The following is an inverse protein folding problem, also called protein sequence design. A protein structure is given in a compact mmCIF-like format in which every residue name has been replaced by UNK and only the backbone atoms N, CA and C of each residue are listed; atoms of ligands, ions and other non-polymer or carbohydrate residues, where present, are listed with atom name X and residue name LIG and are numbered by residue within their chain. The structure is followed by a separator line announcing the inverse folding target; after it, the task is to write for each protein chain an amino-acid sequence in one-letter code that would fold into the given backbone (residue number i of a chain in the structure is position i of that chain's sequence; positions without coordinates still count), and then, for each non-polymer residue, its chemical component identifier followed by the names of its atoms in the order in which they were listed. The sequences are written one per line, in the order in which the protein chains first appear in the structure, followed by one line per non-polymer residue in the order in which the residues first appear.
data_IF_176591003753
#
_entry.id   IF_176591003753
#
_cell.length_a   1.000
_cell.length_b   1.000
_cell.length_c   1.000
_cell.angle_alpha   90.00
_cell.angle_beta   90.00
_cell.angle_gamma   90.00
#
_symmetry.space_group_name_H-M   'P 1'
#
loop_
_entity.id
_entity.type
_entity.pdbx_description
1 polymer ?
#
# COMPACT_ATOMS: atom_id res chain seq x y z
N UNK A 1 -5.24 -8.11 -8.43
CA UNK A 1 -6.57 -8.40 -7.96
C UNK A 1 -6.18 -9.06 -6.81
N UNK A 2 -6.57 -9.19 -5.84
CA UNK A 2 -6.19 -10.52 -4.29
C UNK A 2 -6.98 -11.95 -5.16
N UNK A 3 -6.46 -12.94 -4.59
CA UNK A 3 -6.34 -14.18 -5.19
C UNK A 3 -7.79 -14.90 -3.57
N UNK A 4 -8.97 -14.86 -4.10
CA UNK A 4 -10.17 -15.36 -3.17
C UNK A 4 -10.77 -16.51 -3.22
N UNK A 5 -11.32 -17.38 -2.25
CA UNK A 5 -12.26 -18.75 -2.58
C UNK A 5 -13.39 -18.03 -2.74
N UNK A 6 -13.88 -19.15 -3.25
CA UNK A 6 -15.60 -19.03 -3.63
C UNK A 6 -16.24 -18.77 -2.46
N UNK A 7 -16.18 -19.01 -1.07
CA UNK A 7 -16.41 -18.52 -0.49
C UNK A 7 -16.42 -17.21 0.24
N UNK A 8 -15.27 -16.91 0.15
CA UNK A 8 -14.85 -15.39 0.52
C UNK A 8 -15.69 -14.27 -0.76
N UNK A 9 -16.05 -14.78 -1.87
CA UNK A 9 -16.97 -14.28 -3.01
C UNK A 9 -18.41 -14.15 -2.27
N UNK A 10 -18.79 -15.31 -1.97
CA UNK A 10 -20.01 -15.55 -1.73
C UNK A 10 -20.47 -14.57 -0.46
N UNK A 11 -19.58 -14.78 0.32
CA UNK A 11 -19.80 -14.23 1.93
C UNK A 11 -19.71 -12.94 1.36
N UNK A 12 -18.90 -11.99 0.57
CA UNK A 12 -18.75 -10.73 0.78
C UNK A 12 -20.42 -10.39 -0.72
N UNK A 13 -20.81 -11.03 -0.98
CA UNK A 13 -22.25 -10.76 -2.00
C UNK A 13 -22.80 -10.14 -1.15
N UNK A 14 -22.98 -11.14 0.05
CA UNK A 14 -23.92 -10.60 1.19
C UNK A 14 -23.89 -9.61 2.33
N UNK A 15 -25.15 -8.68 2.50
CA UNK A 15 -24.82 -7.60 3.01
C UNK A 15 -24.92 -7.48 4.25
N UNK A 16 -25.39 -8.55 4.71
CA UNK A 16 -25.21 -8.87 6.39
C UNK A 16 -23.60 -9.35 6.60
N UNK A 17 -22.98 -9.88 5.91
CA UNK A 17 -21.66 -10.19 6.28
C UNK A 17 -21.19 -9.25 7.53
N UNK A 18 -20.22 -9.79 8.42
CA UNK A 18 -19.55 -9.37 9.57
C UNK A 18 -18.12 -9.28 8.67
N UNK A 19 -17.45 -8.72 9.24
CA UNK A 19 -15.76 -8.30 8.82
C UNK A 19 -14.78 -8.49 10.22
N UNK A 20 -14.06 -9.69 10.11
CA UNK A 20 -13.11 -9.79 11.57
C UNK A 20 -11.52 -9.16 11.08
N UNK A 21 -10.98 -8.80 11.85
CA UNK A 21 -9.74 -8.67 11.99
C UNK A 21 -9.17 -9.14 13.25
N UNK A 22 -7.98 -9.31 12.63
CA UNK A 22 -6.81 -9.74 13.15
C UNK A 22 -5.27 -9.12 13.23
N UNK A 23 -4.99 -8.94 14.23
CA UNK A 23 -3.47 -8.23 14.25
C UNK A 23 -2.05 -9.01 14.51
N UNK A 24 -1.44 -9.17 14.27
CA UNK A 24 -0.22 -10.10 14.54
C UNK A 24 1.29 -9.08 14.95
N UNK A 25 1.60 -8.89 16.35
CA UNK A 25 2.85 -7.95 16.54
C UNK A 25 3.58 -8.85 17.38
N UNK A 26 4.79 -8.70 16.91
CA UNK A 26 5.70 -9.38 17.92
C UNK A 26 5.53 -11.05 18.17
N UNK A 27 4.73 -11.66 16.79
CA UNK A 27 5.00 -13.26 16.88
C UNK A 27 3.36 -13.65 18.02
N UNK A 28 2.60 -12.29 18.83
CA UNK A 28 1.24 -12.85 19.21
C UNK A 28 0.19 -12.03 18.26
N UNK A 29 -0.81 -13.17 18.69
CA UNK A 29 -2.10 -12.88 17.54
C UNK A 29 -3.21 -12.02 18.54
N UNK A 30 -3.47 -10.83 18.21
CA UNK A 30 -4.75 -9.96 18.62
C UNK A 30 -6.16 -10.44 17.76
N UNK A 31 -7.13 -10.40 18.26
CA UNK A 31 -8.36 -11.22 17.65
C UNK A 31 -9.36 -10.02 18.06
N UNK A 32 -10.70 -9.84 17.30
CA UNK A 32 -11.95 -8.83 18.07
C UNK A 32 -12.05 -8.84 19.43
N UNK A 33 -11.23 -9.91 20.44
CA UNK A 33 -11.70 -9.76 21.50
C UNK A 33 -10.28 -8.61 22.85
N UNK A 34 -9.61 -8.17 21.99
CA UNK A 34 -8.31 -7.49 21.95
C UNK A 34 -8.63 -5.99 21.31
N UNK A 35 -9.03 -6.43 20.00
CA UNK A 35 -9.02 -4.84 19.38
C UNK A 35 -10.12 -4.27 19.63
N UNK A 36 -10.36 -3.24 19.69
CA UNK A 36 -10.78 -2.11 20.42
C UNK A 36 -11.46 -1.07 19.03
N UNK A 37 -10.37 -0.79 18.40
CA UNK A 37 -10.61 -0.45 16.65
C UNK A 37 -9.52 -0.35 15.92
N UNK A 38 -9.47 -0.41 15.01
CA UNK A 38 -8.49 -0.89 13.75
C UNK A 38 -9.16 0.05 12.66
N UNK A 39 -8.19 1.34 12.03
CA UNK A 39 -8.39 2.35 10.77
C UNK A 39 -7.55 2.00 10.45
N UNK A 40 -7.16 1.95 9.08
CA UNK A 40 -6.59 1.96 7.97
C UNK A 40 -6.72 2.66 6.68
N UNK A 41 -5.72 4.04 7.05
CA UNK A 41 -6.06 5.14 5.82
C UNK A 41 -5.23 5.70 4.59
N UNK A 42 -5.39 5.80 3.83
CA UNK A 42 -4.51 6.11 2.51
C UNK A 42 -5.24 5.36 1.61
N UNK A 43 -4.34 5.53 0.41
CA UNK A 43 -4.72 5.04 -1.31
C UNK A 43 -3.60 5.15 -1.96
N UNK A 44 -4.17 5.07 -3.20
CA UNK A 44 -3.52 5.42 -4.32
C UNK A 44 -2.70 7.00 -4.94
N UNK A 45 -3.19 7.54 -4.24
CA UNK A 45 -2.92 9.23 -4.58
C UNK A 45 -2.22 9.91 -2.88
N UNK A 46 -1.74 10.64 -2.80
CA UNK A 46 -0.75 11.30 -1.42
C UNK A 46 -1.89 12.36 -1.32
N UNK A 47 -2.80 13.07 -1.69
CA UNK A 47 -3.84 14.04 -1.27
C UNK A 47 -5.69 13.48 -1.87
N UNK A 48 -5.98 14.33 -1.40
CA UNK A 48 -7.82 14.11 -1.86
C UNK A 48 -8.05 13.92 -3.45
N UNK A 49 -7.01 14.79 -4.34
CA UNK A 49 -7.23 15.32 -5.54
C UNK A 49 -6.10 13.85 -6.42
N UNK A 50 -6.88 13.40 -7.31
CA UNK A 50 -5.85 12.45 -8.59
C UNK A 50 -4.43 13.46 -8.57
N UNK A 51 -3.54 12.42 -8.35
CA UNK A 51 -1.87 12.96 -8.59
C UNK A 51 -0.79 12.04 -8.97
N UNK A 52 -0.17 12.32 -9.70
CA UNK A 52 1.18 11.08 -9.94
C UNK A 52 2.29 11.70 -9.83
N UNK A 53 3.10 10.64 -9.73
CA UNK A 53 4.56 11.14 -9.41
C UNK A 53 5.27 10.68 -7.69
N UNK A 54 3.98 10.03 -7.25
CA UNK A 54 4.10 10.34 -5.69
C UNK A 54 4.71 8.69 -5.08
N UNK A 55 5.12 8.27 -3.79
CA UNK A 55 5.59 7.12 -3.04
C UNK A 55 4.53 7.49 -1.75
N UNK A 56 2.94 6.63 -2.24
CA UNK A 56 2.44 6.69 -0.82
C UNK A 56 2.47 5.87 0.14
N UNK A 57 2.56 6.28 1.31
CA UNK A 57 2.49 5.61 2.65
C UNK A 57 1.05 5.67 3.03
N UNK A 58 0.08 4.02 3.80
CA UNK A 58 -0.88 4.49 4.43
C UNK A 58 -0.48 4.07 5.60
N UNK A 59 -1.35 4.83 6.49
CA UNK A 59 -1.67 4.88 7.99
C UNK A 59 -2.63 3.86 8.31
N UNK A 60 -1.83 3.35 9.91
CA UNK A 60 -2.46 2.40 10.72
C UNK A 60 -2.94 3.18 11.89
N UNK A 61 -4.37 3.66 12.54
CA UNK A 61 -4.13 3.65 13.61
C UNK A 61 -5.43 1.95 14.56
N UNK A 62 -4.40 1.61 15.54
CA UNK A 62 -5.22 0.45 16.31
C UNK A 62 -4.59 1.35 17.56
N UNK A 63 -6.22 0.34 18.35
CA UNK A 63 -6.36 0.48 19.67
C UNK A 63 -6.95 -0.95 20.38
N UNK A 64 -5.88 -1.66 21.17
CA UNK A 64 -6.05 -2.95 21.21
C UNK A 64 -5.88 -3.20 23.25
N UNK A 65 -6.07 -4.38 23.91
CA UNK A 65 -5.59 -4.59 25.12
C UNK A 65 -4.38 -5.90 24.97
N UNK A 66 -3.54 -4.82 25.21
CA UNK A 66 -1.63 -5.97 25.16
C UNK A 66 -1.71 -6.98 25.66
N UNK A 67 -1.02 -7.74 25.30
CA UNK A 67 -0.64 -9.13 25.79
C UNK A 67 0.47 -9.41 26.65
N UNK A 68 1.38 -8.14 26.76
CA UNK A 68 2.54 -7.89 27.16
C UNK A 68 3.57 -6.68 26.27
N UNK A 69 4.74 -6.56 26.86
CA UNK A 69 4.96 -5.74 26.00
C UNK A 69 5.44 -6.16 24.38
N UNK A 70 4.92 -4.33 23.98
CA UNK A 70 5.11 -4.30 22.13
C UNK A 70 6.33 -3.38 22.08
N UNK A 71 7.29 -3.92 21.47
CA UNK A 71 8.06 -2.98 20.96
C UNK A 71 8.19 -1.92 19.73
N UNK A 72 8.80 -0.80 20.44
CA UNK A 72 8.78 0.21 19.40
C UNK A 72 9.47 0.05 18.10
N UNK A 73 8.95 0.30 17.29
CA UNK A 73 8.96 0.13 15.96
C UNK A 73 8.71 -1.33 15.42
N UNK A 74 8.20 -2.00 16.10
CA UNK A 74 7.47 -3.50 15.83
C UNK A 74 6.24 -3.33 14.29
N UNK A 75 6.77 -4.45 13.77
CA UNK A 75 5.66 -5.16 12.81
C UNK A 75 4.29 -5.37 13.20
N UNK A 76 3.17 -5.24 12.85
CA UNK A 76 2.11 -5.28 12.36
C UNK A 76 1.47 -5.61 11.34
N UNK A 77 1.23 -7.09 11.55
CA UNK A 77 0.36 -7.57 10.39
C UNK A 77 -0.75 -7.78 10.40
N UNK A 78 -1.47 -7.41 9.84
CA UNK A 78 -3.16 -6.69 9.58
C UNK A 78 -3.64 -8.08 8.65
N UNK A 79 -4.86 -9.03 9.10
CA UNK A 79 -5.28 -9.76 8.47
C UNK A 79 -6.96 -9.65 8.51
N UNK A 80 -7.90 -9.93 7.65
CA UNK A 80 -9.20 -9.30 7.68
C UNK A 80 -9.79 -10.77 7.22
N UNK A 81 -10.77 -11.34 7.42
CA UNK A 81 -12.23 -12.22 7.20
C UNK A 81 -13.66 -11.84 6.68
N UNK A 82 -14.38 -12.48 6.06
CA UNK A 82 -15.56 -12.24 6.05
C UNK A 82 -16.40 -13.53 6.78
N UNK A 83 -17.53 -13.08 8.25
CA UNK A 83 -17.93 -14.57 8.64
C UNK A 83 -19.59 -13.94 8.44
N UNK A 84 -20.00 -15.01 8.62
CA UNK A 84 -21.93 -14.94 8.16
C UNK A 84 -22.37 -16.27 8.55
N UNK A 85 -23.00 -16.34 9.76
CA UNK A 85 -24.35 -17.59 10.25
C UNK A 85 -22.99 -18.95 10.67
N UNK A 86 -22.25 -18.13 11.23
CA UNK A 86 -21.00 -19.36 11.62
C UNK A 86 -20.11 -19.49 10.66
N UNK A 87 -20.45 -19.69 9.49
CA UNK A 87 -19.27 -19.71 8.56
C UNK A 87 -18.27 -18.34 8.10
N UNK A 88 -16.61 -18.52 7.80
CA UNK A 88 -16.26 -17.90 7.85
C UNK A 88 -15.09 -18.25 6.86
N UNK A 89 -14.62 -16.92 5.73
CA UNK A 89 -13.56 -17.16 4.73
C UNK A 89 -12.27 -17.34 5.79
N UNK A 90 -11.28 -17.37 4.31
CA UNK A 90 -9.88 -17.47 4.71
C UNK A 90 -9.57 -15.79 5.26
N UNK A 91 -8.74 -16.41 5.99
CA UNK A 91 -7.47 -14.54 6.29
C UNK A 91 -6.41 -14.17 5.05
N UNK A 92 -7.29 -13.02 5.01
CA UNK A 92 -6.67 -12.17 3.83
C UNK A 92 -6.00 -11.32 4.14
N UNK A 93 -4.55 -10.76 3.82
CA UNK A 93 -3.94 -9.71 3.96
C UNK A 93 -4.06 -8.62 4.27
N UNK A 94 -4.21 -7.66 5.02
CA UNK A 94 -4.76 -6.02 5.04
C UNK A 94 -3.67 -5.40 4.87
N UNK A 95 -2.59 -5.42 5.16
CA UNK A 95 -1.45 -4.82 5.26
C UNK A 95 -0.66 -4.97 6.43
N UNK A 96 1.10 -4.34 6.09
CA UNK A 96 1.95 -4.65 6.61
C UNK A 96 2.24 -3.56 7.20
N UNK A 97 2.41 -2.80 8.53
CA UNK A 97 2.88 -1.49 8.88
C UNK A 97 3.86 -1.77 9.88
N UNK A 98 4.24 -0.36 10.30
CA UNK A 98 5.09 -0.43 11.36
C UNK A 98 5.54 0.50 12.30
N UNK A 99 5.09 0.33 13.33
CA UNK A 99 4.31 1.26 14.72
C UNK A 99 5.57 2.59 14.64
N UNK A 100 4.65 3.66 14.43
CA UNK A 100 5.35 4.78 14.88
C UNK A 100 5.72 5.56 16.09
N UNK A 101 4.20 5.53 16.58
CA UNK A 101 3.95 6.16 17.52
C UNK A 101 3.04 5.42 18.59
N UNK A 102 2.84 5.04 20.22
CA UNK A 102 2.35 4.16 20.89
C UNK A 102 1.59 5.00 22.27
N UNK A 103 0.55 5.26 22.72
CA UNK A 103 0.08 6.00 23.67
C UNK A 103 -0.30 4.64 24.41
N UNK A 104 -0.47 4.81 26.15
CA UNK A 104 -1.04 3.96 27.03
C UNK A 104 -1.94 4.58 27.16
N UNK A 105 -3.32 4.47 27.41
CA UNK A 105 -4.09 5.33 28.14
C UNK A 105 -4.02 4.57 29.87
N UNK A 106 -3.98 5.40 30.77
CA UNK A 106 -3.29 5.75 31.93
C UNK A 106 -4.53 4.87 32.93
N UNK A 107 -6.28 4.58 32.50
CA UNK A 107 -7.01 3.65 33.42
C UNK A 107 -7.32 2.58 32.73
N UNK A 108 -7.86 2.63 31.53
CA UNK A 108 -7.88 1.31 31.03
C UNK A 108 -6.55 0.20 30.21
N UNK A 109 -5.59 1.15 30.20
CA UNK A 109 -4.14 -0.21 30.02
C UNK A 109 -4.25 -0.09 28.73
N UNK A 110 -5.54 -0.02 27.79
CA UNK A 110 -5.16 0.10 26.26
C UNK A 110 -4.13 0.90 25.74
N UNK A 111 -3.61 -0.14 24.86
CA UNK A 111 -2.29 1.03 24.05
C UNK A 111 -3.00 1.49 22.90
N UNK A 112 -2.87 2.40 22.24
CA UNK A 112 -3.04 3.41 21.26
C UNK A 112 -1.93 2.95 20.32
N UNK A 113 -1.83 2.51 18.97
CA UNK A 113 -0.50 2.23 18.19
C UNK A 113 -1.43 3.17 16.84
N UNK A 114 -0.02 3.88 16.39
CA UNK A 114 -0.22 4.65 15.16
C UNK A 114 1.47 4.19 14.44
N UNK A 115 0.64 3.63 13.37
CA UNK A 115 2.36 3.32 12.58
C UNK A 115 1.78 3.53 11.08
N UNK A 116 2.70 3.61 10.23
CA UNK A 116 2.84 3.37 8.79
C UNK A 116 3.06 2.61 7.90
N UNK A 117 2.87 1.84 6.76
CA UNK A 117 3.41 1.15 5.73
C UNK A 117 5.17 1.27 5.59
N UNK A 118 5.27 0.21 4.77
CA UNK A 118 7.30 0.09 4.54
C UNK A 118 7.64 1.32 4.01
N UNK A 119 6.90 2.33 3.41
CA UNK A 119 6.87 3.55 3.00
C UNK A 119 7.67 4.60 3.65
N UNK A 120 6.96 4.35 5.27
CA UNK A 120 7.78 4.92 6.52
C UNK A 120 9.14 4.91 6.30
N UNK A 121 10.22 3.93 5.56
CA UNK A 121 11.39 3.93 5.67
C UNK A 121 11.96 4.59 4.14
N UNK A 122 10.68 4.85 3.55
CA UNK A 122 11.67 5.42 2.40
C UNK A 122 11.83 7.04 2.41
N UNK A 123 11.52 7.60 3.92
CA UNK A 123 12.23 8.48 4.26
C UNK A 123 13.29 9.42 4.60
N UNK A 124 13.83 8.18 5.21
CA UNK A 124 15.70 8.12 4.67
C UNK A 124 16.06 8.50 3.34
N UNK A 125 17.51 9.53 3.19
CA UNK A 125 18.03 9.52 2.26
C UNK A 125 19.07 8.26 1.85
N UNK A 126 18.66 8.60 0.38
CA UNK A 126 18.91 6.98 -0.46
C UNK A 126 19.99 6.65 -0.44
N UNK A 127 21.00 7.36 -0.73
CA UNK A 127 22.51 7.53 -0.90
C UNK A 127 23.43 8.13 -0.08
N UNK A 128 24.62 7.14 0.57
CA UNK A 128 25.60 7.74 1.17
C UNK A 128 26.65 8.10 0.16
N UNK A 129 27.04 9.33 0.25
CA UNK A 129 28.50 9.63 -0.24
C UNK A 129 29.77 8.75 -0.35
N UNK A 130 29.35 8.53 1.17
CA UNK A 130 30.95 7.44 1.43
C UNK A 130 31.18 6.18 1.28
N UNK A 131 29.83 5.64 0.64
CA UNK A 131 28.74 4.48 0.75
C UNK A 131 28.99 3.66 -0.69
N UNK A 132 28.18 4.84 -1.03
CA UNK A 132 27.34 4.14 -2.57
C UNK A 132 27.92 5.11 -3.69
N UNK A 133 29.18 4.97 -3.81
CA UNK A 133 29.69 4.66 -5.03
C UNK A 133 29.48 4.63 -6.27
N UNK A 134 27.94 4.36 -7.04
CA UNK A 134 27.76 3.28 -7.63
C UNK A 134 28.12 3.98 -9.17
N UNK A 135 27.62 3.24 -10.47
CA UNK A 135 27.93 3.21 -11.54
C UNK A 135 26.62 4.33 -11.85
N UNK A 136 26.80 5.71 -12.39
CA UNK A 136 25.79 6.64 -12.97
C UNK A 136 25.90 6.89 -14.58
N UNK A 137 24.96 6.83 -15.31
CA UNK A 137 23.72 6.73 -14.59
C UNK A 137 22.86 5.80 -14.31
N UNK A 138 22.25 4.86 -13.86
CA UNK A 138 21.93 3.83 -12.83
C UNK A 138 20.73 3.56 -14.13
N UNK A 139 19.84 2.25 -14.44
CA UNK A 139 19.29 1.90 -15.03
C UNK A 139 17.66 2.13 -13.79
N UNK A 140 16.92 2.43 -14.43
CA UNK A 140 15.62 2.66 -13.49
C UNK A 140 15.08 1.44 -12.31
N UNK A 141 15.10 -0.13 -13.20
CA UNK A 141 15.00 -1.13 -12.62
C UNK A 141 15.67 -1.54 -11.41
N UNK A 142 17.21 -1.22 -11.71
CA UNK A 142 18.09 -1.54 -10.46
C UNK A 142 17.93 -0.54 -9.47
N UNK A 143 17.55 0.70 -9.81
CA UNK A 143 17.19 2.04 -8.70
C UNK A 143 16.70 1.28 -7.47
N UNK A 144 15.16 1.30 -8.33
CA UNK A 144 14.02 0.71 -7.49
C UNK A 144 14.01 -0.68 -6.63
N UNK A 145 15.04 -1.46 -7.58
CA UNK A 145 15.17 -2.95 -6.72
C UNK A 145 16.12 -2.49 -5.08
N UNK A 146 17.22 -1.47 -5.72
CA UNK A 146 18.40 -1.55 -4.55
C UNK A 146 17.24 -0.65 -3.48
N UNK A 147 16.50 0.34 -3.76
CA UNK A 147 15.47 1.43 -2.93
C UNK A 147 14.41 0.44 -2.11
N UNK A 148 14.23 -1.03 -2.66
CA UNK A 148 13.43 -1.77 -2.12
C UNK A 148 13.94 -2.77 -0.82
N UNK A 149 15.11 -2.89 -1.61
CA UNK A 149 15.95 -3.86 -0.57
C UNK A 149 16.53 -2.85 0.41
N UNK A 150 16.60 -1.98 0.61
CA UNK A 150 16.83 -0.73 1.39
C UNK A 150 15.95 -0.64 2.55
N UNK A 151 14.78 -0.67 2.04
CA UNK A 151 13.15 -0.40 3.02
C UNK A 151 13.24 -1.82 3.29
N UNK A 152 13.53 -3.07 3.37
CA UNK A 152 13.67 -4.11 3.33
C UNK A 152 12.50 -4.80 2.97
N UNK A 153 11.67 -4.37 2.01
CA UNK A 153 10.77 -4.86 0.93
C UNK A 153 10.95 -5.68 -0.56
N UNK A 154 10.03 -6.30 -1.00
CA UNK A 154 10.31 -6.95 -1.84
C UNK A 154 9.55 -6.30 -3.50
N UNK A 155 10.21 -6.10 -4.23
CA UNK A 155 9.28 -5.34 -5.60
C UNK A 155 8.40 -6.24 -5.95
N UNK A 156 6.79 -5.95 -6.17
CA UNK A 156 5.71 -6.25 -6.43
C UNK A 156 5.89 -7.20 -7.96
N UNK A 157 5.50 -8.12 -8.07
CA UNK A 157 5.80 -8.70 -9.39
C UNK A 157 4.85 -8.14 -10.77
N UNK A 158 3.91 -7.32 -10.09
CA UNK A 158 3.68 -6.34 -11.29
C UNK A 158 3.92 -5.50 -11.47
N UNK A 159 5.05 -4.96 -10.98
CA UNK A 159 5.72 -3.33 -11.28
C UNK A 159 6.44 -3.77 -12.74
N UNK A 160 5.95 -2.67 -13.50
CA UNK A 160 6.86 -2.62 -14.76
C UNK A 160 7.30 -1.71 -14.89
N UNK A 161 9.11 -1.46 -14.73
CA UNK A 161 9.66 -0.59 -15.18
C UNK A 161 10.44 -0.14 -16.71
N UNK A 162 10.14 0.97 -17.10
CA UNK A 162 11.00 1.01 -18.33
C UNK A 162 12.08 1.00 -18.23
N UNK A 163 12.62 1.19 -19.51
CA UNK A 163 14.47 0.94 -19.62
C UNK A 163 15.27 2.62 -19.79
N UNK A 164 14.69 3.18 -19.00
CA UNK A 164 15.65 4.68 -18.59
C UNK A 164 16.35 4.01 -17.80
N UNK A 165 16.90 5.60 -17.89
CA UNK A 165 18.30 5.60 -16.61
C UNK A 165 17.80 6.85 -15.47
N UNK A 166 18.33 6.31 -14.15
CA UNK A 166 18.11 7.65 -13.29
C UNK A 166 19.66 8.43 -13.07
N UNK A 167 19.92 9.93 -13.47
CA UNK A 167 21.02 10.08 -13.12
C UNK A 167 21.45 10.07 -11.19
N UNK A 168 22.64 10.84 -10.58
CA UNK A 168 22.71 10.45 -9.69
C UNK A 168 22.05 11.29 -8.89
N UNK A 169 21.20 10.83 -7.76
CA UNK A 169 19.96 11.35 -7.09
C UNK A 169 20.52 12.46 -5.93
N UNK A 170 21.79 12.59 -5.68
CA UNK A 170 22.23 13.37 -4.64
C UNK A 170 21.67 13.39 -3.08
N UNK A 171 21.40 14.16 -2.83
CA UNK A 171 20.55 13.86 -1.13
C UNK A 171 19.21 13.49 -1.32
N UNK A 172 18.52 13.21 -2.21
CA UNK A 172 16.62 13.00 -2.27
C UNK A 172 17.20 11.69 -1.01
N UNK A 173 15.63 11.83 -0.70
CA UNK A 173 14.95 10.19 -0.22
C UNK A 173 14.83 9.30 -1.29
N UNK A 174 14.68 8.11 -0.08
CA UNK A 174 14.06 7.05 -0.94
C UNK A 174 12.85 7.73 -1.97
N UNK A 175 12.18 8.22 -1.34
CA UNK A 175 10.89 8.60 -1.44
C UNK A 175 10.55 9.19 -2.55
N UNK A 176 11.58 10.38 -2.24
CA UNK A 176 11.79 11.17 -3.72
C UNK A 176 12.24 10.92 -4.95
N UNK A 177 12.95 10.16 -5.35
CA UNK A 177 13.41 9.25 -6.03
C UNK A 177 12.53 8.20 -6.64
N UNK A 178 11.81 7.50 -5.70
CA UNK A 178 10.88 6.86 -6.42
C UNK A 178 9.43 7.38 -6.77
N UNK A 179 9.14 8.97 -6.70
CA UNK A 179 8.27 9.34 -6.49
C UNK A 179 8.72 10.32 -8.46
N UNK A 180 10.01 10.73 -8.39
CA UNK A 180 10.25 10.80 -9.88
C UNK A 180 10.16 9.59 -10.38
N UNK A 181 10.53 8.69 -10.39
CA UNK A 181 10.36 7.15 -11.26
C UNK A 181 8.61 7.14 -11.58
N UNK A 182 8.06 7.23 -9.82
CA UNK A 182 6.90 6.83 -10.71
C UNK A 182 6.29 8.06 -11.57
N UNK A 183 6.63 9.03 -11.70
CA UNK A 183 6.31 10.40 -12.52
C UNK A 183 6.31 9.96 -14.07
N UNK A 184 7.62 9.52 -14.16
CA UNK A 184 8.14 9.35 -15.15
C UNK A 184 7.32 7.72 -16.19
N UNK A 185 6.50 7.11 -15.18
CA UNK A 185 5.70 6.08 -15.65
C UNK A 185 4.43 6.64 -15.74
N UNK A 186 3.93 7.55 -15.45
CA UNK A 186 2.28 8.15 -14.99
C UNK A 186 1.66 7.43 -13.99
N UNK A 187 2.46 7.36 -13.18
CA UNK A 187 1.87 6.47 -11.92
C UNK A 187 2.58 6.81 -10.23
N UNK A 188 2.20 5.76 -9.44
CA UNK A 188 2.25 6.32 -8.09
C UNK A 188 2.77 5.01 -7.45
N UNK A 189 4.24 5.15 -6.63
CA UNK A 189 4.19 3.83 -5.83
C UNK A 189 3.77 3.84 -4.41
N UNK A 190 3.64 2.57 -4.24
CA UNK A 190 2.40 2.17 -3.11
C UNK A 190 2.85 0.69 -2.71
N UNK A 191 2.77 0.49 -0.95
CA UNK A 191 2.81 -0.56 -0.45
C UNK A 191 1.42 -1.71 -0.69
N UNK A 192 2.04 -2.83 -1.41
CA UNK A 192 0.48 -3.88 -1.01
C UNK A 192 0.16 -4.53 0.12
N UNK A 193 -0.93 -4.75 0.34
CA UNK A 193 -1.36 -5.73 1.54
C UNK A 193 -0.50 -6.42 1.89
N UNK A 194 0.44 -6.91 0.88
CA UNK A 194 1.32 -8.30 1.52
C UNK A 194 2.42 -7.44 1.35
N UNK A 195 2.72 -6.39 1.64
CA UNK A 195 3.97 -5.61 2.13
C UNK A 195 5.19 -5.36 1.32
N UNK A 196 4.54 -5.53 -0.08
CA UNK A 196 5.51 -5.17 -1.53
C UNK A 196 5.46 -3.73 -1.87
N UNK A 197 6.50 -3.40 -2.88
CA UNK A 197 6.44 -2.01 -3.66
C UNK A 197 5.78 -2.51 -4.60
N UNK A 198 4.87 -2.12 -4.85
CA UNK A 198 4.26 -1.90 -6.45
C UNK A 198 4.39 -0.64 -7.28
N UNK A 199 4.58 -0.35 -8.41
CA UNK A 199 4.32 0.64 -9.12
C UNK A 199 2.94 0.79 -9.71
N UNK A 200 2.07 1.58 -9.35
CA UNK A 200 0.16 1.18 -10.23
C UNK A 200 0.65 2.96 -11.24
N UNK A 201 0.55 2.29 -12.12
CA UNK A 201 1.02 3.20 -13.12
C UNK A 201 -1.18 3.15 -14.10
N UNK A 202 -1.38 4.26 -13.88
CA UNK A 202 -2.99 4.80 -14.94
C UNK A 202 -2.24 4.28 -16.53
N UNK A 203 -1.53 4.19 -16.52
CA UNK A 203 -1.54 3.78 -18.49
C UNK A 203 -1.93 2.78 -18.33
N UNK A 204 -2.24 1.58 -17.63
CA UNK A 204 -2.65 0.26 -17.98
C UNK A 204 -3.64 0.29 -17.70
N UNK A 205 -4.67 1.55 -18.14
CA UNK A 205 -6.13 0.94 -18.20
C UNK A 205 -5.98 -0.31 -19.08
N UNK A 206 -7.31 -1.70 -18.80
CA UNK A 206 -6.97 -2.31 -20.04
C UNK A 206 -7.90 -2.23 -21.38
N UNK A 207 -7.30 -2.93 -22.24
CA UNK A 207 -7.77 -2.45 -23.83
C UNK A 207 -9.27 -2.48 -23.78
N UNK A 208 -9.76 -2.75 -23.53
CA UNK A 208 -11.19 -2.90 -22.91
C UNK A 208 -11.60 -1.58 -22.24
N UNK A 209 -11.30 -0.39 -22.63
CA UNK A 209 -11.27 0.70 -22.27
C UNK A 209 -13.52 0.70 -22.30
N UNK A 210 -13.73 1.03 -21.20
CA UNK A 210 -15.28 1.88 -20.89
C UNK A 210 -14.90 3.41 -21.21
N UNK A 211 -16.17 3.60 -22.64
CA UNK A 211 -16.18 5.00 -22.89
C UNK A 211 -17.25 5.50 -22.97
N UNK A 212 -17.59 6.94 -22.67
CA UNK A 212 -18.93 7.69 -22.43
C UNK A 212 -19.57 7.47 -23.78
N UNK A 213 -20.68 7.03 -23.92
CA UNK A 213 -21.30 7.15 -24.97
C UNK A 213 -22.83 7.65 -24.82
N UNK A 214 -22.88 8.72 -25.96
CA UNK A 214 -24.91 9.20 -25.86
C UNK A 214 -25.41 8.22 -25.44
N UNK A 215 -26.25 8.82 -24.43
CA UNK A 215 -27.38 7.39 -24.38
C UNK A 215 -28.27 7.44 -25.05
N UNK A 216 -28.56 8.19 -25.96
CA UNK A 216 -29.70 8.34 -27.34
C UNK A 216 -28.99 7.40 -28.56
N UNK A 217 -27.76 8.04 -28.67
CA UNK A 217 -27.48 7.15 -29.94
C UNK A 217 -26.48 6.46 -30.18
N UNK A 218 -26.04 5.88 -28.60
CA UNK A 218 -25.03 5.03 -28.48
C UNK A 218 -23.92 5.09 -28.94
N UNK A 219 -23.17 6.45 -29.76
CA UNK A 219 -21.81 6.64 -30.00
C UNK A 219 -20.97 6.68 -28.79
N UNK A 220 -19.92 7.46 -29.36
CA UNK A 220 -18.83 7.32 -28.01
C UNK A 220 -18.73 8.83 -28.22
N UNK A 221 -18.66 9.41 -26.84
CA UNK A 221 -18.24 11.15 -26.89
C UNK A 221 -16.94 11.14 -27.60
N UNK A 222 -16.72 12.08 -28.17
CA UNK A 222 -15.29 12.61 -28.71
C UNK A 222 -14.52 13.66 -28.30
N UNK A 223 -13.83 14.36 -27.76
CA UNK A 223 -13.21 15.20 -27.84
C UNK A 223 -12.03 15.61 -28.88
N UNK A 224 -12.49 15.94 -30.37
CA UNK A 224 -11.52 16.10 -31.41
C UNK A 224 -11.78 14.76 -31.44
N UNK A 225 -10.70 14.18 -32.09
CA UNK A 225 -10.37 12.46 -32.32
C UNK A 225 -10.23 11.89 -31.18
N UNK A 226 -10.24 12.13 -29.82
CA UNK A 226 -9.87 11.29 -28.81
C UNK A 226 -11.30 11.23 -28.02
N UNK A 227 -11.18 9.84 -27.65
CA UNK A 227 -12.93 8.92 -27.14
C UNK A 227 -11.97 9.48 -25.75
N UNK A 228 -13.60 10.22 -25.11
CA UNK A 228 -13.62 10.22 -23.35
C UNK A 228 -13.60 8.75 -23.10
N UNK A 229 -12.71 8.62 -21.94
CA UNK A 229 -12.52 7.46 -21.59
C UNK A 229 -13.18 7.57 -19.81
N UNK A 230 -14.15 6.48 -19.08
CA UNK A 230 -15.00 6.17 -17.95
C UNK A 230 -13.60 5.15 -17.27
#
# INVERSE_FOLDING_TARGET
MKATSALYKSLLADKNHATEIKAVIAGREYGQDRIASCCVTGGLFAESGWSIGGAVARELQLKLAPLGDIPRMGEIRLYLRLTLGGRASEWLPAGVFYIDTRAEEAVSHMLTLHGYDAMLKAEAVWLDPTQDAGEWPMAMRTAVNRIAARMGVEVDPRTSILPYTVEYPNDYTMREALGFIAAAHGGNFIITDAGRLLLHTTAALPAETNFLVESETGRAILLGEVRLLV
#
